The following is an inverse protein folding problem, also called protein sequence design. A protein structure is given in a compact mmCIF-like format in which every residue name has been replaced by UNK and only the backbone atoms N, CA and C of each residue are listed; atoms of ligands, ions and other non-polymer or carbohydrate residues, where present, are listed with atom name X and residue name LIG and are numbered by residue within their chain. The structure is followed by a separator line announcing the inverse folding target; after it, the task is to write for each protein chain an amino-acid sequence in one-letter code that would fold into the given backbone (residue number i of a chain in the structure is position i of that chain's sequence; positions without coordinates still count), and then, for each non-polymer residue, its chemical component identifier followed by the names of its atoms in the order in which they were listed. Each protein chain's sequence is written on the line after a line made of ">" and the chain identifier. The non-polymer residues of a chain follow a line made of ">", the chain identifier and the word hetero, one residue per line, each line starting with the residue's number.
data_IF_299890348822
#
_entry.id   IF_299890348822
#
_cell.length_a   1.000
_cell.length_b   1.000
_cell.length_c   1.000
_cell.angle_alpha   90.00
_cell.angle_beta   90.00
_cell.angle_gamma   90.00
#
_symmetry.space_group_name_H-M   'P 1'
#
loop_
_entity.id
_entity.type
_entity.pdbx_description
1 polymer ?
#
# COMPACT_ATOMS: atom_id res chain seq x y z
N UNK A 1 -30.88 2.84 2.31
CA UNK A 1 -30.83 1.86 1.55
C UNK A 1 -29.28 0.85 2.44
N UNK A 2 -29.92 -0.64 2.74
CA UNK A 2 -29.40 -1.54 3.33
C UNK A 2 -28.78 -2.38 2.21
N UNK A 3 -27.64 -2.84 2.14
CA UNK A 3 -26.47 -3.99 1.53
C UNK A 3 -26.96 -5.27 1.74
N UNK A 4 -27.63 -6.07 0.38
CA UNK A 4 -27.78 -7.23 0.51
C UNK A 4 -26.89 -8.12 1.87
N UNK A 5 -27.07 -9.66 1.87
CA UNK A 5 -26.26 -10.00 3.10
C UNK A 5 -25.15 -10.58 2.46
N UNK A 6 -24.77 -10.85 1.25
CA UNK A 6 -23.73 -11.25 0.07
C UNK A 6 -22.32 -10.54 0.12
N UNK A 7 -22.02 -9.27 0.83
CA UNK A 7 -20.88 -8.58 0.68
C UNK A 7 -20.33 -8.78 2.00
N UNK A 8 -21.18 -8.70 3.36
CA UNK A 8 -20.70 -9.07 4.55
C UNK A 8 -20.16 -10.61 4.91
N UNK A 9 -21.05 -10.93 4.11
CA UNK A 9 -20.78 -12.58 4.18
C UNK A 9 -19.21 -12.59 2.61
N UNK A 10 -19.25 -12.36 2.32
CA UNK A 10 -17.65 -12.48 1.31
C UNK A 10 -16.87 -11.58 2.05
N UNK A 11 -17.12 -10.50 2.63
CA UNK A 11 -15.83 -9.70 3.56
C UNK A 11 -15.24 -10.76 4.37
N UNK A 12 -16.77 -11.24 5.43
CA UNK A 12 -16.56 -12.56 6.52
C UNK A 12 -15.23 -13.19 6.28
N UNK A 13 -15.68 -13.86 4.99
CA UNK A 13 -15.27 -15.52 3.91
C UNK A 13 -13.55 -14.98 3.58
N UNK A 14 -13.77 -13.50 2.93
CA UNK A 14 -12.60 -12.88 2.88
C UNK A 14 -11.53 -13.08 3.83
N UNK A 15 -11.99 -12.38 5.17
CA UNK A 15 -11.11 -11.89 5.89
C UNK A 15 -10.78 -13.34 6.88
N UNK A 16 -11.83 -13.92 6.68
CA UNK A 16 -11.47 -15.46 7.23
C UNK A 16 -10.58 -16.10 6.82
N UNK A 17 -10.38 -16.42 4.84
CA UNK A 17 -9.56 -16.69 4.13
C UNK A 17 -8.36 -16.05 4.30
N UNK A 18 -7.91 -14.83 4.74
CA UNK A 18 -6.64 -14.07 4.79
C UNK A 18 -5.92 -14.47 6.29
N UNK A 19 -7.17 -14.64 7.23
CA UNK A 19 -6.29 -14.82 8.54
C UNK A 19 -5.64 -16.08 8.48
N UNK A 20 -6.44 -16.78 7.89
CA UNK A 20 -5.77 -18.64 7.68
C UNK A 20 -4.52 -19.04 6.56
N UNK A 21 -4.80 -17.76 5.84
CA UNK A 21 -3.42 -17.91 4.67
C UNK A 21 -2.46 -17.20 5.68
N UNK A 22 -2.46 -15.81 6.51
CA UNK A 22 -1.31 -15.57 7.36
C UNK A 22 -0.76 -16.57 8.26
N UNK A 23 -1.51 -17.50 9.30
CA UNK A 23 -1.40 -18.09 9.55
C UNK A 23 -0.20 -19.85 9.09
N UNK A 24 -0.33 -19.49 8.16
CA UNK A 24 0.39 -20.71 7.21
C UNK A 24 1.93 -20.05 6.83
N UNK A 25 1.91 -18.79 6.83
CA UNK A 25 3.44 -17.94 6.15
C UNK A 25 4.48 -18.45 7.43
N UNK A 26 4.18 -18.59 8.88
CA UNK A 26 5.10 -19.36 9.69
C UNK A 26 5.88 -20.23 9.52
N UNK A 27 5.86 -21.09 8.72
CA UNK A 27 6.11 -22.57 8.52
C UNK A 27 6.50 -23.10 7.15
N UNK A 28 7.05 -21.58 6.05
CA UNK A 28 7.54 -22.15 4.65
C UNK A 28 9.02 -21.80 4.69
N UNK A 29 10.02 -22.16 5.10
CA UNK A 29 11.23 -22.14 4.47
C UNK A 29 11.07 -23.42 3.33
N UNK A 30 11.57 -23.41 2.10
CA UNK A 30 11.80 -24.31 1.47
C UNK A 30 10.21 -24.36 0.43
N UNK A 31 10.39 -24.07 -0.88
CA UNK A 31 9.83 -24.30 -2.01
C UNK A 31 10.46 -24.02 -3.47
N UNK A 32 11.60 -25.09 -3.64
CA UNK A 32 12.04 -25.50 -4.67
C UNK A 32 11.25 -26.90 -5.40
N UNK A 33 9.80 -26.57 -5.89
CA UNK A 33 9.28 -27.70 -6.03
C UNK A 33 8.46 -26.94 -7.56
N UNK A 34 8.14 -27.43 -8.60
CA UNK A 34 7.20 -27.07 -9.58
C UNK A 34 6.42 -26.88 -9.95
N UNK A 35 5.36 -27.60 -9.36
CA UNK A 35 3.63 -27.88 -9.77
C UNK A 35 2.67 -27.56 -8.32
N UNK A 36 3.18 -26.34 -7.81
CA UNK A 36 2.20 -25.61 -7.05
C UNK A 36 0.96 -24.77 -7.73
N UNK A 37 0.32 -25.02 -8.68
CA UNK A 37 -0.98 -24.28 -9.11
C UNK A 37 -1.49 -23.98 -8.16
N UNK A 38 -1.11 -22.88 -7.78
CA UNK A 38 -2.71 -22.26 -6.56
C UNK A 38 -3.55 -21.32 -7.83
N UNK A 39 -5.01 -21.72 -7.81
CA UNK A 39 -5.67 -20.55 -8.50
C UNK A 39 -5.53 -19.32 -8.11
N UNK A 40 -4.37 -18.61 -8.93
CA UNK A 40 -4.16 -17.23 -8.75
C UNK A 40 -5.55 -16.53 -9.33
N UNK A 41 -6.26 -15.62 -8.65
CA UNK A 41 -7.13 -14.33 -8.94
C UNK A 41 -6.35 -13.68 -9.93
N UNK A 42 -7.04 -13.43 -11.50
CA UNK A 42 -6.44 -12.71 -12.39
C UNK A 42 -6.04 -10.96 -11.72
N UNK A 43 -4.98 -10.38 -12.11
CA UNK A 43 -4.81 -8.92 -11.59
C UNK A 43 -6.48 -8.10 -11.82
N UNK A 44 -6.62 -8.16 -13.00
CA UNK A 44 -7.74 -7.42 -12.87
C UNK A 44 -9.14 -7.82 -11.67
N UNK A 45 -9.20 -9.25 -11.86
CA UNK A 45 -10.54 -9.70 -10.42
C UNK A 45 -9.84 -8.88 -9.53
N UNK A 46 -8.93 -8.88 -8.78
CA UNK A 46 -8.01 -8.87 -8.14
C UNK A 46 -8.49 -7.50 -7.36
N UNK A 47 -8.14 -6.50 -8.27
CA UNK A 47 -8.29 -4.76 -8.48
C UNK A 47 -9.71 -4.48 -8.80
N UNK A 48 -10.77 -5.44 -9.10
CA UNK A 48 -12.28 -4.58 -9.14
C UNK A 48 -12.63 -5.25 -7.87
N UNK A 49 -12.33 -6.28 -6.87
CA UNK A 49 -12.64 -6.78 -5.47
C UNK A 49 -11.84 -5.33 -4.57
N UNK A 50 -10.91 -5.08 -4.98
CA UNK A 50 -9.98 -4.51 -4.10
C UNK A 50 -10.82 -2.74 -4.24
N UNK A 51 -11.38 -2.52 -4.84
CA UNK A 51 -12.12 -1.10 -5.18
C UNK A 51 -13.60 -1.12 -3.78
N UNK A 52 -14.07 -2.59 -3.88
CA UNK A 52 -15.14 -2.44 -2.67
C UNK A 52 -14.30 -1.86 -1.25
N UNK A 53 -12.89 -2.11 -1.08
CA UNK A 53 -12.05 -2.08 -0.22
C UNK A 53 -11.83 -0.23 -0.26
N UNK A 54 -12.17 0.03 -1.27
CA UNK A 54 -11.33 1.76 -1.12
C UNK A 54 -11.25 3.05 -0.34
N UNK A 55 -12.13 2.38 0.79
CA UNK A 55 -12.54 3.14 2.09
C UNK A 55 -12.09 2.82 3.57
N UNK A 56 -11.84 1.22 3.34
CA UNK A 56 -11.48 0.65 4.34
C UNK A 56 -9.90 -0.17 4.21
N UNK A 57 -9.24 0.94 5.05
CA UNK A 57 -7.92 1.01 4.91
C UNK A 57 -7.08 -0.05 5.89
N UNK A 58 -7.85 -0.32 6.38
CA UNK A 58 -8.04 -1.72 7.39
C UNK A 58 -7.69 -3.06 6.51
N UNK A 59 -8.66 -2.88 6.11
CA UNK A 59 -8.75 -4.21 4.93
C UNK A 59 -7.88 -4.50 3.52
N UNK A 60 -7.37 -3.06 3.36
CA UNK A 60 -6.37 -2.50 2.27
C UNK A 60 -4.66 -3.22 2.59
N UNK A 61 -4.95 -2.33 3.97
CA UNK A 61 -3.57 -3.17 4.91
C UNK A 61 -3.66 -4.92 4.81
N UNK A 62 -4.50 -5.40 5.14
CA UNK A 62 -4.62 -6.69 5.20
C UNK A 62 -4.13 -7.39 3.92
N UNK A 63 -4.89 -6.93 2.97
CA UNK A 63 -4.43 -7.36 1.43
C UNK A 63 -2.89 -7.10 1.46
N UNK A 64 -2.38 -6.31 1.23
CA UNK A 64 -0.81 -5.47 1.29
C UNK A 64 0.23 -6.93 1.83
N UNK A 65 -0.18 -7.64 3.02
CA UNK A 65 0.64 -8.24 3.54
C UNK A 65 0.55 -10.16 3.06
N UNK A 66 -0.43 -10.01 2.60
CA UNK A 66 -0.97 -11.63 1.68
C UNK A 66 -0.08 -12.06 0.70
N UNK A 67 0.10 -11.30 -0.14
CA UNK A 67 1.50 -11.95 -1.04
C UNK A 67 1.78 -10.50 -2.02
N UNK A 68 2.68 -10.67 -2.91
CA UNK A 68 3.10 -9.94 -3.46
C UNK A 68 2.26 -9.32 -4.50
N UNK A 69 1.42 -10.01 -5.16
CA UNK A 69 1.08 -10.13 -6.14
C UNK A 69 -0.56 -9.20 -5.85
N UNK A 70 -1.09 -9.28 -4.36
CA UNK A 70 -2.19 -8.88 -3.45
C UNK A 70 -1.57 -7.26 -3.22
N UNK A 71 -0.31 -7.19 -2.72
CA UNK A 71 0.06 -6.06 -2.31
C UNK A 71 0.71 -5.15 -3.78
N UNK A 72 0.52 -5.64 -4.64
CA UNK A 72 0.84 -4.75 -5.98
C UNK A 72 -0.58 -3.85 -6.39
N UNK A 73 -1.42 -4.77 -6.55
CA UNK A 73 -2.50 -4.10 -6.71
C UNK A 73 -3.61 -3.70 -5.10
N UNK A 74 -2.92 -3.92 -4.05
CA UNK A 74 -3.52 -2.91 -2.63
C UNK A 74 -2.95 -1.34 -2.69
N UNK A 75 -1.42 -1.48 -2.97
CA UNK A 75 -0.93 -0.30 -2.66
C UNK A 75 -1.37 1.08 -4.06
N UNK A 76 -1.78 0.66 -4.68
CA UNK A 76 -2.22 1.86 -5.62
C UNK A 76 -3.88 2.59 -5.18
N UNK A 77 -4.19 1.91 -4.38
CA UNK A 77 -5.59 2.14 -3.45
C UNK A 77 -5.12 3.18 -2.08
N UNK A 78 -3.78 2.30 -1.60
CA UNK A 78 -3.76 3.05 -0.29
C UNK A 78 -3.07 4.48 -0.30
N UNK A 79 -2.36 4.44 -1.47
CA UNK A 79 -2.19 5.59 -1.68
C UNK A 79 -2.36 6.69 -2.97
N UNK A 80 -3.64 6.48 -3.09
CA UNK A 80 -4.67 7.53 -3.59
C UNK A 80 -4.81 8.42 -2.86
N UNK A 81 -4.92 8.79 -1.48
CA UNK A 81 -5.13 9.96 -0.72
C UNK A 81 -4.07 9.68 0.81
N UNK A 82 -3.09 9.89 0.87
CA UNK A 82 -2.35 9.33 1.82
C UNK A 82 -1.97 10.61 2.92
N UNK A 83 -1.93 11.22 2.65
CA UNK A 83 -2.01 12.43 3.23
C UNK A 83 -3.00 12.54 4.65
N UNK A 84 -4.52 11.68 3.65
CA UNK A 84 -5.92 11.76 4.59
C UNK A 84 -5.52 10.43 5.71
N UNK A 85 -5.11 9.72 4.76
CA UNK A 85 -4.84 7.82 5.43
C UNK A 85 -3.83 7.99 6.25
N UNK A 86 -2.80 8.29 6.20
CA UNK A 86 -1.63 8.24 6.67
C UNK A 86 -1.35 9.81 7.88
N UNK A 87 -2.26 10.58 7.76
CA UNK A 87 -1.69 12.41 8.37
C UNK A 87 -1.38 12.07 10.14
N UNK A 88 -1.24 11.41 10.39
CA UNK A 88 0.28 10.80 11.71
C UNK A 88 1.22 10.83 11.60
N UNK A 89 1.47 9.68 10.23
CA UNK A 89 2.89 9.33 9.96
C UNK A 89 3.84 9.88 9.34
N UNK A 90 5.09 10.16 10.17
CA UNK A 90 6.18 11.19 9.59
C UNK A 90 7.21 10.42 9.05
N UNK A 91 6.80 9.30 8.56
CA UNK A 91 7.36 8.78 7.52
C UNK A 91 7.08 8.89 5.97
N UNK A 92 6.25 9.19 5.65
CA UNK A 92 5.30 9.71 4.58
C UNK A 92 5.95 10.36 3.60
N UNK A 93 6.73 11.85 4.58
CA UNK A 93 7.14 12.61 3.40
C UNK A 93 8.74 11.92 3.00
N UNK A 94 9.15 11.29 4.10
CA UNK A 94 10.60 10.75 3.72
C UNK A 94 10.76 9.38 2.35
N UNK A 95 8.99 8.43 2.58
CA UNK A 95 9.05 7.89 1.71
C UNK A 95 8.81 8.59 0.09
N UNK A 96 8.14 9.70 -0.17
CA UNK A 96 8.39 10.54 -0.65
C UNK A 96 9.54 11.36 -1.63
N UNK A 97 10.93 11.36 -0.82
CA UNK A 97 11.93 11.75 -0.76
C UNK A 97 12.80 11.21 -1.34
N UNK A 98 12.46 9.60 -0.64
CA UNK A 98 13.36 8.56 -1.20
C UNK A 98 12.86 8.05 -2.65
N UNK A 99 11.68 7.95 -3.47
CA UNK A 99 11.43 8.13 -4.90
C UNK A 99 11.99 9.05 -5.87
N UNK A 100 12.25 10.24 -5.28
CA UNK A 100 13.30 10.91 -6.24
C UNK A 100 14.32 10.45 -6.95
N UNK A 101 14.41 10.75 -7.99
CA UNK A 101 15.63 10.38 -8.86
C UNK A 101 17.00 11.26 -8.28
N UNK A 102 18.00 11.07 -8.38
CA UNK A 102 19.38 11.62 -8.17
C UNK A 102 19.45 12.97 -8.29
N UNK A 103 19.23 13.41 -9.39
CA UNK A 103 19.10 14.80 -10.02
C UNK A 103 18.03 15.50 -9.40
N UNK A 104 17.44 15.00 -9.11
CA UNK A 104 16.32 15.91 -8.55
C UNK A 104 16.53 16.02 -6.59
N UNK A 105 17.13 14.80 -6.14
CA UNK A 105 17.74 14.76 -4.78
C UNK A 105 18.88 15.65 -4.72
N UNK A 106 19.54 15.95 -5.63
CA UNK A 106 20.53 16.59 -5.12
C UNK A 106 20.24 18.24 -5.72
N UNK A 107 19.53 18.61 -6.81
CA UNK A 107 19.11 19.89 -6.47
C UNK A 107 18.13 20.36 -5.53
N UNK A 108 17.46 19.60 -4.38
CA UNK A 108 16.88 19.48 -3.39
C UNK A 108 17.82 20.03 -2.43
N UNK A 109 18.83 19.25 -2.36
CA UNK A 109 20.12 19.58 -1.24
C UNK A 109 20.92 20.65 -1.11
N UNK A 110 21.18 21.09 -2.38
CA UNK A 110 21.70 22.45 -3.12
C UNK A 110 21.22 23.40 -2.71
N UNK A 111 19.46 23.46 -2.40
CA UNK A 111 18.71 24.13 -2.16
C UNK A 111 18.93 23.96 -0.47
N UNK A 112 18.83 23.64 -0.12
CA UNK A 112 19.46 23.59 1.79
C UNK A 112 18.16 22.55 2.43
N UNK A 113 17.50 21.95 1.39
CA UNK A 113 16.95 20.22 2.00
C UNK A 113 17.72 19.26 2.34
N UNK A 114 17.70 19.06 3.87
CA UNK A 114 18.04 17.68 4.22
C UNK A 114 17.34 16.24 3.97
N UNK A 115 18.05 15.71 2.99
CA UNK A 115 17.10 14.58 2.42
C UNK A 115 17.97 13.41 2.70
N UNK A 116 17.47 12.67 3.91
CA UNK A 116 18.25 11.69 4.64
C UNK A 116 18.33 10.30 3.44
N UNK A 117 19.49 9.69 3.79
CA UNK A 117 19.90 8.69 2.45
C UNK A 117 18.85 7.82 1.96
N UNK A 118 18.64 7.48 1.11
CA UNK A 118 17.58 6.80 0.33
C UNK A 118 17.36 5.75 0.44
N UNK A 119 16.29 4.92 1.26
CA UNK A 119 16.54 3.78 0.58
C UNK A 119 15.74 3.38 -0.89
N UNK A 120 15.58 2.47 -1.55
CA UNK A 120 15.23 1.76 -2.74
C UNK A 120 13.73 1.25 -2.29
N UNK A 121 12.86 2.19 -3.02
CA UNK A 121 11.69 2.57 -2.52
C UNK A 121 11.00 0.94 -3.72
N UNK A 122 10.11 -0.17 -2.93
CA UNK A 122 9.44 -0.76 -3.49
C UNK A 122 8.62 -0.66 -4.57
N UNK A 123 8.00 0.62 -4.26
CA UNK A 123 6.80 0.95 -5.50
C UNK A 123 7.23 1.93 -5.84
N UNK A 124 6.82 3.11 -7.10
CA UNK A 124 6.16 4.43 -6.97
C UNK A 124 5.57 4.74 -6.58
N UNK A 125 5.58 4.98 -5.40
CA UNK A 125 4.33 5.77 -4.41
C UNK A 125 3.56 6.76 -4.65
N UNK A 126 4.88 8.51 -5.25
CA UNK A 126 4.58 9.30 -5.99
C UNK A 126 3.28 8.70 -7.35
N UNK A 127 3.81 7.91 -8.06
CA UNK A 127 2.54 7.33 -9.12
C UNK A 127 0.83 7.18 -9.17
N UNK A 128 0.95 6.93 -7.79
CA UNK A 128 0.08 6.26 -7.37
C UNK A 128 -1.39 7.82 -6.49
N UNK A 129 -0.75 8.96 -6.29
CA UNK A 129 -1.13 10.14 -5.79
C UNK A 129 -2.36 10.58 -6.35
N UNK A 130 -3.67 10.69 -6.01
CA UNK A 130 -4.63 11.13 -6.69
C UNK A 130 -5.18 12.12 -6.34
N UNK A 131 -5.13 12.64 -4.93
CA UNK A 131 -5.40 13.70 -3.88
C UNK A 131 -4.77 13.81 -3.24
N UNK A 132 -4.18 15.13 -3.32
CA UNK A 132 -3.26 15.68 -2.67
C UNK A 132 -3.73 17.19 -1.48
N UNK A 133 -4.57 17.29 -0.20
CA UNK A 133 -4.43 18.29 0.12
C UNK A 133 -3.34 18.86 0.64
N UNK A 134 -2.83 20.24 0.22
CA UNK A 134 -2.03 21.13 0.28
C UNK A 134 -1.82 21.52 2.05
N UNK A 135 -2.98 22.03 2.44
CA UNK A 135 -3.06 21.92 3.72
C UNK A 135 -2.44 20.54 4.91
N UNK A 136 -2.45 19.46 4.62
CA UNK A 136 -2.44 18.39 4.89
C UNK A 136 -1.23 18.56 4.63
N UNK A 137 -0.48 18.03 3.35
CA UNK A 137 0.86 18.24 2.67
C UNK A 137 2.07 19.26 3.75
N UNK A 138 1.32 20.08 3.94
CA UNK A 138 2.08 21.35 4.54
C UNK A 138 2.63 20.74 6.00
N UNK A 139 1.59 20.34 6.64
CA UNK A 139 1.40 19.82 8.16
C UNK A 139 2.74 18.53 8.29
N UNK A 140 2.18 17.68 7.26
CA UNK A 140 3.21 16.85 7.29
C UNK A 140 4.46 16.99 7.69
N UNK A 141 5.12 17.69 6.45
CA UNK A 141 6.24 18.26 6.22
C UNK A 141 6.83 18.86 7.21
N UNK A 142 6.28 19.92 8.11
CA UNK A 142 6.93 20.64 9.13
C UNK A 142 6.58 19.68 10.39
N UNK A 143 6.52 18.51 10.16
CA UNK A 143 6.16 17.09 11.47
C UNK A 143 7.70 16.43 11.33
N UNK A 144 8.16 16.51 9.94
CA UNK A 144 9.23 15.45 9.68
C UNK A 144 10.70 15.87 9.52
N UNK A 145 10.54 17.23 9.91
CA UNK A 145 11.46 18.38 9.83
C UNK A 145 12.01 18.77 11.44
#
# INVERSE_FOLDING_TARGET
>A
MAFPPSLTQFIKSFYNFFDKQSQNFDHLEDITAPNNIHPQLDDKCLKEVFKYFKNDTKALYSCVSVSRKWCEQAIPLLWEDPFCIFYKNDTLVQTYLSCLSEERRTYLIENGLFIPESSNPKFNYPSHIRKLDYRRTYQSYNKSV
#
